data_IF_542186323800
#
_entry.id   IF_542186323800
#
_cell.length_a   1.000
_cell.length_b   1.000
_cell.length_c   1.000
_cell.angle_alpha   90.00
_cell.angle_beta   90.00
_cell.angle_gamma   90.00
#
_symmetry.space_group_name_H-M   'P 1'
#
loop_
_entity.id
_entity.type
_entity.pdbx_description
1 polymer ?
#
# COMPACT_ATOMS: atom_id res chain seq x y z
N UNK A 1 37.47 6.63 -24.03
CA UNK A 1 37.03 6.67 -23.03
C UNK A 1 35.02 7.11 -23.12
N UNK A 2 35.13 7.66 -24.33
CA UNK A 2 33.60 7.99 -24.50
C UNK A 2 32.20 7.04 -24.65
N UNK A 3 32.39 5.63 -25.26
CA UNK A 3 32.31 4.79 -24.85
C UNK A 3 31.58 3.95 -23.66
N UNK A 4 32.18 4.11 -22.50
CA UNK A 4 31.88 3.80 -20.70
C UNK A 4 30.87 4.76 -20.70
N UNK A 5 30.47 6.10 -21.05
CA UNK A 5 29.67 7.55 -20.75
C UNK A 5 28.36 7.29 -21.46
N UNK A 6 28.70 6.42 -22.54
CA UNK A 6 27.30 6.19 -23.37
C UNK A 6 26.35 4.90 -22.86
N UNK A 7 27.30 4.08 -22.25
CA UNK A 7 26.64 2.68 -21.92
C UNK A 7 26.27 3.33 -19.99
N UNK A 8 26.48 3.64 -19.31
CA UNK A 8 26.03 4.00 -18.13
C UNK A 8 25.09 4.96 -18.63
N UNK A 9 24.73 5.54 -19.51
CA UNK A 9 23.46 6.74 -19.02
C UNK A 9 22.40 5.79 -20.00
N UNK A 10 22.86 4.83 -20.95
CA UNK A 10 21.67 4.09 -21.41
C UNK A 10 21.06 3.43 -20.45
N UNK A 11 21.77 2.81 -19.14
CA UNK A 11 21.53 2.14 -18.07
C UNK A 11 21.05 2.46 -16.99
N UNK A 12 21.21 4.25 -16.62
CA UNK A 12 20.76 4.78 -15.65
C UNK A 12 18.71 5.15 -16.71
N UNK A 13 19.03 5.52 -18.05
CA UNK A 13 17.64 5.87 -18.59
C UNK A 13 16.58 4.38 -18.24
N UNK A 14 17.29 3.76 -18.63
CA UNK A 14 16.49 1.98 -18.62
C UNK A 14 16.19 2.04 -16.71
N UNK A 15 16.96 2.20 -16.04
CA UNK A 15 16.61 1.65 -14.70
C UNK A 15 15.26 3.14 -13.99
N UNK A 16 15.40 4.46 -14.54
CA UNK A 16 14.03 5.48 -14.42
C UNK A 16 12.91 4.59 -15.50
N UNK A 17 12.97 4.48 -16.50
CA UNK A 17 11.83 3.83 -17.54
C UNK A 17 11.03 2.23 -16.92
N UNK A 18 12.32 1.60 -16.20
CA UNK A 18 11.91 0.71 -15.68
C UNK A 18 10.69 1.08 -14.08
N UNK A 19 11.54 1.99 -13.42
CA UNK A 19 10.98 2.36 -12.31
C UNK A 19 9.46 3.14 -12.85
N UNK A 20 9.46 3.93 -13.60
CA UNK A 20 7.67 4.64 -14.32
C UNK A 20 7.52 3.92 -14.34
N UNK A 21 7.55 2.26 -14.83
CA UNK A 21 6.71 1.43 -15.30
C UNK A 21 6.23 0.63 -14.29
N UNK A 22 6.84 0.77 -13.16
CA UNK A 22 6.62 -0.44 -12.04
C UNK A 22 5.84 0.65 -11.04
N UNK A 23 5.75 2.05 -10.98
CA UNK A 23 4.72 3.00 -10.28
C UNK A 23 3.25 2.61 -10.90
N UNK A 24 3.42 2.72 -12.20
CA UNK A 24 2.25 3.12 -13.31
C UNK A 24 1.48 2.10 -13.33
N UNK A 25 1.89 0.66 -13.16
CA UNK A 25 1.62 -0.47 -12.52
C UNK A 25 0.82 -0.28 -11.21
N UNK A 26 1.69 -0.04 -9.98
CA UNK A 26 1.33 -0.28 -8.82
C UNK A 26 0.17 0.69 -8.84
N UNK A 27 -0.02 2.16 -9.39
CA UNK A 27 -0.99 2.91 -9.63
C UNK A 27 -2.12 2.15 -10.13
N UNK A 28 -2.26 1.56 -11.48
CA UNK A 28 -2.97 0.42 -12.07
C UNK A 28 -3.75 0.01 -10.80
N UNK A 29 -3.02 -0.71 -10.68
CA UNK A 29 -3.33 -2.19 -9.63
C UNK A 29 -4.52 -1.90 -8.59
N UNK A 30 -4.00 -0.37 -7.71
CA UNK A 30 -4.16 0.42 -6.66
C UNK A 30 -5.28 0.74 -7.34
N UNK A 31 -5.70 1.37 -8.42
CA UNK A 31 -7.32 2.08 -8.94
C UNK A 31 -7.91 0.94 -9.46
N UNK A 32 -7.71 -0.25 -9.60
CA UNK A 32 -8.23 -1.35 -9.86
C UNK A 32 -8.95 -2.05 -8.45
N UNK A 33 -7.80 -1.89 -7.09
CA UNK A 33 -8.23 -2.78 -6.32
C UNK A 33 -9.36 -1.59 -5.34
N UNK A 34 -9.11 -0.16 -5.91
CA UNK A 34 -10.65 0.77 -5.51
C UNK A 34 -11.63 0.24 -5.91
N UNK A 35 -12.39 -0.73 -7.15
CA UNK A 35 -13.29 -1.00 -7.65
C UNK A 35 -13.67 -2.21 -7.31
N UNK A 36 -12.57 -3.28 -6.67
CA UNK A 36 -12.49 -4.81 -6.42
C UNK A 36 -12.63 -5.22 -5.15
N UNK A 37 -13.59 -4.55 -4.21
CA UNK A 37 -13.75 -5.76 -3.18
C UNK A 37 -14.28 -7.25 -3.60
N UNK A 38 -13.03 -8.19 -3.96
CA UNK A 38 -13.51 -9.33 -3.65
C UNK A 38 -14.31 -9.47 -2.31
N UNK A 39 -15.31 -10.14 -2.65
CA UNK A 39 -15.85 -10.77 -1.60
C UNK A 39 -14.59 -12.09 -0.50
N UNK A 40 -14.29 -11.53 0.94
CA UNK A 40 -13.34 -12.53 1.49
C UNK A 40 -13.59 -13.97 1.00
N UNK A 41 -13.01 -15.11 0.65
CA UNK A 41 -13.29 -16.33 0.35
C UNK A 41 -14.18 -17.12 1.99
N UNK A 42 -13.62 -16.45 2.54
CA UNK A 42 -14.83 -16.44 3.96
C UNK A 42 -15.98 -16.01 4.55
N UNK A 43 -16.31 -15.08 3.60
CA UNK A 43 -17.24 -14.15 3.63
C UNK A 43 -17.25 -13.70 4.98
N UNK A 44 -16.36 -13.10 5.28
CA UNK A 44 -16.22 -11.94 6.95
C UNK A 44 -15.74 -10.83 6.17
N UNK A 45 -16.48 -9.33 6.99
CA UNK A 45 -16.66 -8.61 6.24
C UNK A 45 -15.13 -7.51 6.98
N UNK A 46 -14.82 -7.97 8.35
CA UNK A 46 -14.24 -7.44 8.75
C UNK A 46 -13.03 -8.88 9.52
N UNK A 47 -11.52 -8.08 10.24
CA UNK A 47 -10.32 -8.97 10.40
C UNK A 47 -11.47 -9.30 11.95
N UNK A 48 -12.40 -8.57 12.78
CA UNK A 48 -12.86 -9.13 13.81
C UNK A 48 -13.46 -9.82 14.34
N UNK A 49 -14.40 -9.94 13.15
CA UNK A 49 -15.55 -11.44 12.43
C UNK A 49 -14.73 -12.57 12.72
N UNK A 50 -13.33 -12.67 12.31
CA UNK A 50 -12.54 -13.99 12.56
C UNK A 50 -12.45 -14.46 13.62
N UNK A 51 -13.04 -15.75 13.53
CA UNK A 51 -13.25 -16.44 15.42
C UNK A 51 -12.33 -16.58 15.86
N UNK A 52 -11.45 -16.99 17.41
CA UNK A 52 -10.67 -17.68 17.59
C UNK A 52 -9.80 -18.85 17.43
N UNK A 53 -11.23 -19.39 16.98
CA UNK A 53 -11.16 -21.16 16.61
C UNK A 53 -10.51 -21.17 15.22
N UNK A 54 -10.15 -20.03 14.11
CA UNK A 54 -9.11 -19.90 13.65
C UNK A 54 -7.88 -19.51 13.34
N UNK A 55 -7.24 -19.44 14.70
CA UNK A 55 -6.29 -18.79 15.19
C UNK A 55 -5.21 -19.79 14.55
N UNK A 56 -4.16 -19.72 14.13
CA UNK A 56 -2.92 -20.95 14.37
C UNK A 56 -2.67 -20.92 15.53
N UNK A 57 -1.93 -22.26 15.50
CA UNK A 57 -1.68 -22.82 16.97
C UNK A 57 -0.58 -21.73 17.51
N UNK A 58 -0.79 -21.67 18.82
CA UNK A 58 0.38 -20.52 19.67
C UNK A 58 1.41 -21.08 19.50
N UNK A 59 2.61 -20.43 18.96
CA UNK A 59 4.10 -20.56 18.79
C UNK A 59 4.76 -21.86 20.45
N UNK A 60 4.41 -21.03 21.21
CA UNK A 60 4.78 -21.61 22.53
C UNK A 60 3.10 -21.39 23.27
N UNK A 61 2.67 -23.16 23.63
CA UNK A 61 1.43 -23.13 24.79
C UNK A 61 1.76 -22.32 26.36
N UNK A 62 3.05 -22.52 26.21
CA UNK A 62 3.50 -21.57 27.63
C UNK A 62 3.54 -20.75 28.24
N UNK A 63 3.78 -19.93 26.95
CA UNK A 63 4.12 -18.85 27.34
C UNK A 63 2.92 -17.59 27.31
N UNK A 64 2.54 -16.85 28.15
CA UNK A 64 1.34 -16.12 28.30
C UNK A 64 1.12 -15.13 27.34
N UNK A 65 2.30 -14.81 26.92
CA UNK A 65 2.38 -13.77 25.95
C UNK A 65 0.89 -13.91 24.47
N UNK A 66 1.33 -14.89 24.27
CA UNK A 66 0.71 -15.62 22.73
C UNK A 66 -0.93 -16.14 23.30
N UNK A 67 -1.23 -15.81 24.73
CA UNK A 67 -3.06 -16.32 24.80
C UNK A 67 -3.60 -14.49 25.31
N UNK A 68 -2.63 -13.07 25.22
CA UNK A 68 -3.15 -11.97 25.31
C UNK A 68 -4.34 -11.46 23.51
N UNK A 69 -5.04 -10.82 24.25
CA UNK A 69 -5.96 -10.15 23.45
C UNK A 69 -5.40 -9.27 22.61
N UNK A 70 -4.66 -9.06 22.65
CA UNK A 70 -3.18 -7.86 21.17
C UNK A 70 -2.57 -9.08 20.51
N UNK A 71 -2.06 -10.09 21.05
CA UNK A 71 -1.72 -11.27 20.14
C UNK A 71 -3.01 -11.57 19.09
N UNK A 72 -3.53 -12.26 19.66
CA UNK A 72 -5.34 -12.94 18.40
C UNK A 72 -5.39 -11.74 17.57
N UNK A 73 -5.13 -10.41 18.79
CA UNK A 73 -5.93 -9.39 17.09
C UNK A 73 -4.64 -9.18 16.08
N UNK A 74 -3.82 -9.41 16.36
CA UNK A 74 -2.49 -9.51 15.38
C UNK A 74 -2.91 -10.59 14.15
N UNK A 75 -2.89 -11.95 14.99
CA UNK A 75 -3.20 -12.92 14.29
C UNK A 75 -4.45 -12.87 13.07
N UNK A 76 -5.74 -12.34 13.86
CA UNK A 76 -7.30 -11.95 12.91
C UNK A 76 -6.50 -11.25 11.81
N UNK A 77 -6.06 -10.01 11.97
CA UNK A 77 -5.63 -9.10 10.90
C UNK A 77 -4.11 -9.72 10.30
N UNK A 78 -3.65 -10.83 10.34
CA UNK A 78 -2.17 -11.13 9.18
C UNK A 78 -3.45 -12.32 8.31
N UNK A 79 -4.66 -13.21 9.17
CA UNK A 79 -5.22 -14.04 8.33
C UNK A 79 -6.55 -13.24 7.32
N UNK A 80 -7.18 -12.19 7.81
CA UNK A 80 -7.40 -11.17 6.97
C UNK A 80 -6.54 -10.60 5.94
N UNK A 81 -5.49 -10.61 5.60
CA UNK A 81 -4.23 -9.85 4.82
C UNK A 81 -4.12 -11.20 4.07
N UNK A 82 -3.63 -12.00 4.27
CA UNK A 82 -3.64 -13.13 3.43
C UNK A 82 -4.28 -13.86 2.59
N UNK A 83 -5.66 -13.36 3.16
CA UNK A 83 -7.22 -13.65 2.42
C UNK A 83 -7.48 -12.89 0.82
N UNK A 84 -6.45 -11.39 0.84
CA UNK A 84 -6.94 -10.46 -0.11
C UNK A 84 -5.55 -10.03 -0.29
N UNK A 85 -4.56 -10.50 -1.04
CA UNK A 85 -3.35 -10.33 -1.81
C UNK A 85 -3.38 -8.86 -2.27
N UNK A 86 -4.62 -9.10 -3.37
CA UNK A 86 -3.99 -7.74 -4.45
C UNK A 86 -4.67 -6.55 -4.12
N UNK A 87 -5.06 -6.47 -2.84
CA UNK A 87 -5.19 -5.21 -2.00
C UNK A 87 -3.97 -4.68 -1.53
N UNK A 88 -3.70 -3.33 -1.56
CA UNK A 88 -2.69 -2.87 -1.19
C UNK A 88 -2.74 -2.79 0.17
N UNK A 89 -1.81 -2.89 1.61
CA UNK A 89 -1.94 -2.52 2.79
C UNK A 89 -2.49 -1.58 3.10
N UNK A 90 -2.14 -0.02 2.40
CA UNK A 90 -2.76 0.58 2.95
C UNK A 90 -4.30 1.16 2.64
N UNK A 91 -4.78 -0.10 1.59
CA UNK A 91 -6.37 0.53 1.80
C UNK A 91 -7.06 -0.65 2.16
N UNK A 92 -6.21 -1.96 2.51
CA UNK A 92 -7.12 -3.02 3.52
C UNK A 92 -8.05 -2.80 4.99
N UNK A 93 -8.08 -1.86 5.39
CA UNK A 93 -8.99 -1.93 6.45
C UNK A 93 -10.39 -0.79 5.83
N UNK A 94 -10.60 -0.71 4.16
CA UNK A 94 -11.99 -0.45 3.48
C UNK A 94 -11.78 1.19 3.27
N UNK A 95 -12.99 0.99 3.38
CA UNK A 95 -13.70 3.11 3.55
C UNK A 95 -12.90 3.74 4.29
N UNK A 96 -12.45 3.62 5.03
CA UNK A 96 -11.74 4.94 6.18
C UNK A 96 -10.31 4.88 5.39
N UNK A 97 -10.03 3.74 5.29
CA UNK A 97 -8.43 3.90 4.41
C UNK A 97 -8.34 4.47 3.35
N UNK A 98 -9.53 4.32 2.38
CA UNK A 98 -9.45 5.45 1.12
C UNK A 98 -9.99 6.53 0.81
N UNK A 99 -10.78 6.86 2.43
CA UNK A 99 -10.87 8.43 2.43
C UNK A 99 -9.54 8.92 2.96
N UNK A 100 -8.73 8.56 4.30
CA UNK A 100 -7.54 8.65 3.95
C UNK A 100 -6.31 8.97 2.79
N UNK A 101 -6.48 7.91 2.55
CA UNK A 101 -5.64 8.19 1.38
C UNK A 101 -6.44 9.45 0.20
N UNK A 102 -7.40 9.26 -0.25
CA UNK A 102 -7.91 10.49 -1.14
C UNK A 102 -7.48 12.24 -0.27
N UNK A 103 -7.72 12.02 0.99
CA UNK A 103 -7.58 13.17 1.58
C UNK A 103 -5.95 13.46 1.76
N UNK A 104 -5.28 12.73 1.67
CA UNK A 104 -3.18 12.83 1.54
C UNK A 104 -2.85 13.06 0.08
N UNK A 105 -3.94 12.56 -0.67
CA UNK A 105 -3.55 12.31 -1.98
C UNK A 105 -4.02 13.91 -2.83
N UNK A 106 -4.86 14.16 -2.30
CA UNK A 106 -5.22 15.61 -2.63
C UNK A 106 -4.64 16.83 -2.21
N UNK A 107 -4.51 16.90 -1.44
CA UNK A 107 -3.36 17.89 -0.11
C UNK A 107 -1.79 17.37 -0.42
N UNK A 108 -1.31 16.52 -0.72
CA UNK A 108 -0.11 16.61 -1.78
C UNK A 108 -0.34 17.18 -3.21
N UNK A 109 -1.24 17.07 -4.08
CA UNK A 109 -1.35 17.50 -5.32
C UNK A 109 -1.66 18.97 -4.99
N UNK A 110 -2.26 19.57 -4.00
CA UNK A 110 -2.65 20.79 -3.39
C UNK A 110 -1.48 21.98 -3.37
N UNK A 111 -0.60 21.55 -2.46
CA UNK A 111 0.83 21.72 -1.79
C UNK A 111 2.04 21.79 -3.32
N UNK A 112 2.15 20.80 -4.27
CA UNK A 112 2.86 20.66 -5.51
C UNK A 112 2.55 21.63 -6.38
N UNK A 113 1.29 21.27 -6.36
CA UNK A 113 0.49 23.04 -7.55
C UNK A 113 1.08 24.15 -6.90
N UNK A 114 0.72 24.10 -5.51
CA UNK A 114 0.91 25.70 -5.30
C UNK A 114 2.30 26.20 -5.41
N UNK A 115 3.95 25.21 -4.58
CA UNK A 115 4.52 24.78 -4.79
C UNK A 115 5.28 25.79 -6.03
N UNK A 116 4.69 25.04 -7.56
CA UNK A 116 4.98 25.11 -8.67
C UNK A 116 4.65 26.41 -9.48
N UNK A 117 3.52 27.23 -8.65
CA UNK A 117 2.67 28.43 -8.92
C UNK A 117 4.13 29.63 -8.27
N UNK A 118 3.83 29.17 -7.25
CA UNK A 118 5.26 30.43 -6.31
C UNK A 118 6.74 30.66 -7.27
N UNK A 119 7.28 29.12 -7.86
CA UNK A 119 8.51 29.10 -8.56
C UNK A 119 8.48 29.71 -9.78
N UNK A 120 6.96 29.66 -10.61
CA UNK A 120 6.92 30.11 -12.08
C UNK A 120 6.75 31.87 -11.49
N UNK A 121 6.12 32.25 -10.55
CA UNK A 121 6.00 33.64 -10.47
C UNK A 121 7.24 34.58 -10.25
N UNK A 122 7.98 33.55 -9.35
CA UNK A 122 9.35 34.46 -9.12
C UNK A 122 10.47 33.97 -10.31
N UNK A 123 10.10 32.99 -11.02
CA UNK A 123 10.87 32.96 -12.31
C UNK A 123 10.57 34.05 -13.36
N UNK A 124 9.17 34.77 -13.62
CA UNK A 124 8.40 35.42 -14.56
C UNK A 124 8.81 36.61 -13.65
N UNK A 125 9.51 37.43 -12.79
CA UNK A 125 9.69 38.87 -12.21
C UNK A 125 10.64 39.00 -12.54
#
# INVERSE_FOLDING_TARGET
MANLLISSSRHLIRMQTNQKILSVLQFKRALSALTYVRPNPKGYKSWKEIPDSELPKSPDPTNPLYDTPGYKRIQKKRIWYEMNPDVPVYLREGLIDQIRFRLYYTLLILLTVTQLYIVITEIIK
#
